data_IF_991789782841
#
_entry.id   IF_991789782841
#
_cell.length_a   1.000
_cell.length_b   1.000
_cell.length_c   1.000
_cell.angle_alpha   90.00
_cell.angle_beta   90.00
_cell.angle_gamma   90.00
#
_symmetry.space_group_name_H-M   'P 1'
#
loop_
_entity.id
_entity.type
_entity.pdbx_description
1 polymer ?
#
# COMPACT_ATOMS: atom_id res chain seq x y z
N UNK A 1 19.99 -1.36 14.96
CA UNK A 1 19.38 -0.13 15.43
C UNK A 1 17.91 -0.07 14.87
N UNK A 2 17.14 0.56 16.33
CA UNK A 2 15.52 0.59 15.99
C UNK A 2 15.16 1.11 15.38
N UNK A 3 14.11 1.50 14.73
CA UNK A 3 13.24 2.60 13.41
C UNK A 3 11.90 2.62 13.87
N UNK A 4 11.79 4.05 13.39
CA UNK A 4 9.65 3.88 13.58
C UNK A 4 9.60 4.44 12.38
N UNK A 5 8.44 4.04 12.06
CA UNK A 5 7.14 3.96 11.03
C UNK A 5 7.26 6.21 11.47
N UNK A 6 7.32 7.12 10.04
CA UNK A 6 6.55 7.90 10.14
C UNK A 6 5.05 8.53 10.20
N UNK A 7 4.35 7.12 9.96
CA UNK A 7 2.93 7.41 10.22
C UNK A 7 2.98 6.18 10.11
N UNK A 8 1.32 5.65 11.08
CA UNK A 8 0.56 4.29 11.47
C UNK A 8 -0.30 4.77 10.95
N UNK A 9 -1.40 5.47 10.95
CA UNK A 9 -2.52 5.67 10.96
C UNK A 9 -3.05 5.74 9.14
N UNK A 10 -3.56 5.09 7.97
CA UNK A 10 -4.06 5.12 6.77
C UNK A 10 -4.43 6.03 7.08
N UNK A 11 -4.29 6.70 5.25
CA UNK A 11 -4.71 7.84 4.93
C UNK A 11 -6.42 7.85 4.85
N UNK A 12 -7.22 8.72 4.98
CA UNK A 12 -8.96 8.67 4.41
C UNK A 12 -8.93 8.18 3.15
N UNK A 13 -8.30 8.62 2.08
CA UNK A 13 -8.42 8.75 0.79
C UNK A 13 -7.32 7.35 0.03
N UNK A 14 -6.96 6.59 0.79
CA UNK A 14 -6.21 5.34 0.71
C UNK A 14 -6.78 4.76 -0.54
N UNK A 15 -6.25 3.91 -1.62
CA UNK A 15 -6.85 3.45 -2.86
C UNK A 15 -6.59 1.86 -2.43
N UNK A 16 -5.62 1.42 -0.97
CA UNK A 16 -6.14 0.21 -0.61
C UNK A 16 -7.21 -0.43 0.01
N UNK A 17 -8.21 0.77 0.44
CA UNK A 17 -9.69 0.44 1.19
C UNK A 17 -10.75 0.79 -0.21
N UNK A 18 -11.50 -1.03 -0.11
CA UNK A 18 -12.13 -1.15 -1.41
C UNK A 18 -13.25 0.16 -1.22
N UNK A 19 -14.48 0.99 -0.28
CA UNK A 19 -14.79 2.09 -0.27
C UNK A 19 -14.26 3.27 -0.53
N UNK A 20 -13.05 3.37 -1.49
CA UNK A 20 -12.26 4.83 -2.04
C UNK A 20 -12.02 4.23 -3.17
N UNK A 21 -12.97 5.48 -4.17
CA UNK A 21 -12.25 5.81 -5.46
C UNK A 21 -11.26 5.95 -5.50
N UNK A 22 -9.86 5.69 -6.37
CA UNK A 22 -8.81 6.16 -6.55
C UNK A 22 -8.72 7.81 -7.21
N UNK A 23 -10.06 7.51 -8.18
CA UNK A 23 -10.15 9.38 -8.62
C UNK A 23 -10.01 10.10 -7.67
N UNK A 24 -11.09 9.96 -6.67
CA UNK A 24 -11.25 11.01 -5.59
C UNK A 24 -10.10 11.52 -5.01
N UNK A 25 -8.99 11.03 -4.92
CA UNK A 25 -7.40 11.58 -4.58
C UNK A 25 -7.48 12.68 -4.94
N UNK A 26 -7.26 14.00 -4.08
CA UNK A 26 -7.11 15.29 -4.33
C UNK A 26 -5.20 15.82 -5.10
N UNK A 27 -5.72 16.53 -5.83
CA UNK A 27 -4.14 17.01 -6.39
C UNK A 27 -3.81 15.79 -7.25
N UNK A 28 -4.77 14.92 -8.29
CA UNK A 28 -4.40 14.71 -9.41
C UNK A 28 -3.61 12.89 -8.90
N UNK A 29 -4.75 12.43 -9.46
CA UNK A 29 -4.91 10.90 -9.61
C UNK A 29 -4.27 10.40 -11.06
N UNK A 30 -3.58 9.26 -11.04
CA UNK A 30 -2.71 9.63 -12.34
C UNK A 30 -2.96 7.46 -12.74
N UNK A 31 -3.62 7.20 -13.71
CA UNK A 31 -3.63 5.54 -13.45
C UNK A 31 -2.43 5.04 -13.97
N UNK A 32 -1.64 5.77 -14.78
CA UNK A 32 -0.13 5.19 -15.06
C UNK A 32 0.81 5.41 -14.37
N UNK A 33 0.43 6.06 -12.97
CA UNK A 33 1.38 5.63 -11.98
C UNK A 33 1.51 5.32 -10.79
N UNK A 34 -0.10 5.19 -11.12
CA UNK A 34 -0.49 3.58 -10.10
C UNK A 34 -0.37 2.31 -10.08
N UNK A 35 -0.92 2.28 -11.66
CA UNK A 35 -0.34 0.97 -12.43
C UNK A 35 1.59 0.64 -12.25
N UNK A 36 1.92 1.44 -12.06
CA UNK A 36 3.56 1.52 -12.46
C UNK A 36 3.87 1.01 -10.64
N UNK A 37 3.42 1.32 -9.74
CA UNK A 37 3.35 0.76 -8.38
C UNK A 37 2.95 -0.93 -8.40
N UNK A 38 3.14 -1.45 -9.07
CA UNK A 38 3.39 -2.90 -9.31
C UNK A 38 4.85 -2.80 -8.65
N UNK A 39 5.54 -2.44 -8.95
CA UNK A 39 6.93 -2.50 -8.65
C UNK A 39 7.63 -2.51 -7.38
N UNK A 40 6.66 -2.22 -6.43
CA UNK A 40 6.42 -2.31 -5.17
C UNK A 40 6.00 -3.34 -4.40
N UNK A 41 5.33 -4.29 -5.09
CA UNK A 41 5.07 -5.51 -4.97
C UNK A 41 6.00 -6.51 -4.78
N UNK A 42 6.14 -7.51 -3.49
CA UNK A 42 7.09 -8.51 -3.75
C UNK A 42 7.00 -9.32 -4.35
N UNK A 43 8.60 -9.85 -4.85
CA UNK A 43 8.65 -10.98 -5.98
C UNK A 43 8.65 -12.78 -5.02
N UNK A 44 7.77 -13.32 -5.37
CA UNK A 44 7.62 -14.42 -4.29
C UNK A 44 8.93 -15.24 -4.61
N UNK A 45 9.40 -15.48 -3.04
CA UNK A 45 10.59 -16.18 -2.85
C UNK A 45 11.44 -15.47 -2.52
N UNK A 46 11.90 -14.06 -3.32
CA UNK A 46 12.68 -13.19 -2.77
C UNK A 46 13.05 -12.70 -1.53
N UNK A 47 13.98 -13.42 -1.21
CA UNK A 47 14.40 -12.94 0.56
C UNK A 47 15.40 -11.31 0.92
N UNK A 48 15.52 -10.90 -0.48
CA UNK A 48 17.15 -9.83 -0.39
C UNK A 48 16.14 -8.49 -0.17
N UNK A 49 16.13 -7.90 0.88
CA UNK A 49 15.80 -6.92 1.61
C UNK A 49 14.13 -6.74 1.11
N UNK A 50 13.61 -5.20 1.29
CA UNK A 50 11.94 -5.25 1.24
C UNK A 50 11.80 -4.77 -0.16
N UNK A 51 13.11 -4.60 -1.26
CA UNK A 51 12.48 -4.08 -2.63
C UNK A 51 12.34 -2.57 -2.37
N UNK A 52 11.68 -2.11 -3.89
CA UNK A 52 10.88 -0.56 -3.54
C UNK A 52 9.97 0.04 -2.43
N UNK A 53 9.62 0.36 -1.82
CA UNK A 53 8.80 1.07 -0.86
C UNK A 53 7.47 1.50 -1.63
N UNK A 54 6.29 1.24 -1.48
CA UNK A 54 4.92 2.85 -1.71
C UNK A 54 4.94 3.36 -0.98
N UNK A 55 5.33 5.02 -1.44
CA UNK A 55 5.03 6.18 -0.45
C UNK A 55 3.62 6.57 -0.28
N UNK A 56 3.62 7.22 0.54
CA UNK A 56 1.88 7.91 1.11
C UNK A 56 1.48 8.79 -0.11
N UNK A 57 0.49 9.36 -0.66
CA UNK A 57 -0.14 10.13 -1.21
C UNK A 57 -0.17 11.40 -0.31
N UNK A 58 -0.31 11.65 0.51
CA UNK A 58 -0.77 12.23 1.79
C UNK A 58 0.69 13.01 2.44
N UNK A 59 1.76 11.97 1.76
CA UNK A 59 3.00 11.96 3.20
C UNK A 59 4.05 11.34 2.60
N UNK A 60 4.39 12.02 1.06
CA UNK A 60 5.40 10.90 0.37
C UNK A 60 6.48 10.88 0.87
N UNK A 61 7.02 11.14 2.11
CA UNK A 61 8.23 10.84 2.74
C UNK A 61 7.78 9.33 3.82
N UNK A 62 7.02 8.99 3.98
CA UNK A 62 6.20 8.38 4.75
C UNK A 62 5.88 6.93 3.96
N UNK A 63 5.96 5.54 3.91
CA UNK A 63 5.26 4.49 3.66
C UNK A 63 3.99 4.64 3.73
N UNK A 64 3.17 3.97 2.91
CA UNK A 64 2.22 4.03 2.02
C UNK A 64 1.47 2.61 3.18
N UNK A 65 0.40 2.83 4.52
CA UNK A 65 -0.03 1.95 4.97
C UNK A 65 -0.76 0.64 4.69
N UNK A 66 -1.64 0.88 3.34
CA UNK A 66 -2.40 0.00 2.91
C UNK A 66 -1.16 -0.95 2.26
N UNK A 67 -0.61 -0.65 1.67
CA UNK A 67 0.57 -1.29 1.11
C UNK A 67 1.43 -2.06 2.24
N UNK A 68 2.03 -1.13 3.08
CA UNK A 68 2.40 -2.03 4.27
C UNK A 68 2.06 -3.42 4.65
N UNK A 69 0.49 -2.82 4.94
CA UNK A 69 0.04 -4.24 5.66
C UNK A 69 0.15 -5.31 4.58
N UNK A 70 -0.50 -5.03 3.39
CA UNK A 70 -0.82 -6.32 2.76
C UNK A 70 0.78 -6.53 2.09
N UNK A 71 1.57 -6.12 1.72
CA UNK A 71 2.86 -6.73 1.92
C UNK A 71 3.48 -7.74 3.29
N UNK A 72 2.88 -7.01 4.40
CA UNK A 72 3.42 -7.99 5.63
C UNK A 72 2.40 -9.20 5.46
N UNK A 73 1.36 -9.18 4.95
CA UNK A 73 0.51 -10.05 4.95
C UNK A 73 0.30 -11.30 3.83
N UNK A 74 -0.75 -10.79 2.96
CA UNK A 74 -1.09 -12.05 1.73
C UNK A 74 0.06 -11.58 0.83
N UNK A 75 0.74 -10.28 0.54
CA UNK A 75 2.28 -9.89 -0.44
C UNK A 75 3.10 -10.56 -0.21
N UNK A 76 3.36 -10.99 1.36
CA UNK A 76 4.42 -11.93 1.97
C UNK A 76 5.80 -11.85 1.82
N UNK A 77 6.10 -10.37 1.62
CA UNK A 77 7.43 -9.61 1.89
C UNK A 77 8.56 -9.60 2.89
N UNK A 78 8.90 -11.24 2.71
CA UNK A 78 10.22 -11.64 3.81
C UNK A 78 11.04 -10.48 4.47
N UNK A 79 11.43 -9.97 3.56
CA UNK A 79 12.82 -9.33 3.52
C UNK A 79 12.21 -7.45 4.47
N UNK A 80 10.77 -7.32 3.53
CA UNK A 80 10.06 -6.50 5.07
C UNK A 80 9.67 -6.75 5.87
N UNK A 81 9.14 -8.20 6.13
CA UNK A 81 8.80 -8.32 7.96
C UNK A 81 10.35 -8.37 8.35
N UNK A 82 11.13 -9.77 7.84
CA UNK A 82 12.18 -8.97 8.75
C UNK A 82 12.76 -7.72 9.45
N UNK A 83 12.87 -6.34 8.18
CA UNK A 83 13.26 -5.12 8.94
C UNK A 83 11.98 -4.60 9.45
N UNK A 84 10.65 -5.23 10.02
CA UNK A 84 9.83 -4.52 10.64
C UNK A 84 9.91 -5.11 12.00
N UNK A 85 10.60 -6.23 12.40
CA UNK A 85 10.95 -6.93 13.71
C UNK A 85 11.77 -5.44 14.55
N UNK A 86 12.41 -5.16 13.99
CA UNK A 86 13.08 -3.88 14.54
C UNK A 86 12.66 -2.52 14.65
N UNK A 87 11.04 -2.41 14.36
CA UNK A 87 10.25 -1.10 14.24
C UNK A 87 9.66 -0.66 15.29
N UNK A 88 10.39 -0.08 16.41
CA UNK A 88 9.42 0.70 17.67
C UNK A 88 8.03 0.57 17.68
N UNK A 89 7.25 0.94 16.35
CA UNK A 89 5.85 1.64 16.13
C UNK A 89 4.84 0.50 15.71
N UNK A 90 5.45 -0.35 15.23
CA UNK A 90 4.74 -1.09 14.24
C UNK A 90 3.57 -2.20 14.97
N UNK A 91 3.03 -1.79 16.18
CA UNK A 91 1.86 -2.20 16.93
C UNK A 91 0.87 -1.27 17.17
N UNK A 92 1.35 0.50 16.53
CA UNK A 92 0.27 1.20 16.53
C UNK A 92 -0.04 1.06 15.26
N UNK A 93 0.19 0.60 14.47
CA UNK A 93 -0.26 0.55 12.44
C UNK A 93 -1.50 0.10 12.97
N UNK A 94 -2.47 1.33 12.25
CA UNK A 94 -4.40 1.01 12.16
C UNK A 94 -5.00 1.38 10.68
N UNK A 95 -5.45 0.20 10.15
CA UNK A 95 -6.38 0.16 8.94
C UNK A 95 -7.30 0.64 8.92
N UNK A 96 -8.24 0.94 8.24
CA UNK A 96 -9.41 2.00 8.04
C UNK A 96 -10.15 1.02 7.12
N UNK A 97 -11.15 0.74 7.84
CA UNK A 97 -12.59 -0.24 6.75
C UNK A 97 -11.52 -1.49 6.64
N UNK A 98 -12.49 -2.10 5.47
CA UNK A 98 -12.46 -3.48 4.64
C UNK A 98 -10.96 -2.80 3.29
N UNK A 99 -10.26 -4.02 2.87
CA UNK A 99 -8.88 -3.91 2.29
C UNK A 99 -8.96 -4.71 1.46
N UNK A 100 -8.43 -4.29 0.07
CA UNK A 100 -8.13 -4.93 -1.06
C UNK A 100 -7.44 -6.14 -0.62
N UNK A 101 -7.63 -7.02 -1.21
CA UNK A 101 -6.45 -8.23 -1.23
C UNK A 101 -5.04 -8.51 -1.89
N UNK A 102 -5.34 -7.93 -3.03
CA UNK A 102 -4.54 -7.82 -3.84
C UNK A 102 -4.31 -6.65 -4.41
N UNK A 103 -2.93 -6.10 -4.99
CA UNK A 103 -2.69 -4.72 -5.37
C UNK A 103 -3.61 -4.71 -6.75
N UNK A 104 -4.24 -5.71 -7.41
CA UNK A 104 -4.64 -5.38 -9.13
C UNK A 104 -6.04 -4.82 -8.43
N UNK A 105 -6.20 -5.25 -7.36
CA UNK A 105 -7.88 -4.68 -7.15
C UNK A 105 -8.01 -3.30 -6.72
N UNK A 106 -6.35 -2.64 -6.31
CA UNK A 106 -6.91 -1.16 -6.20
C UNK A 106 -6.57 -0.58 -7.17
N UNK A 107 -6.52 -1.00 -8.22
CA UNK A 107 -6.25 -0.53 -9.84
C UNK A 107 -8.03 0.15 -9.87
N UNK A 108 -8.37 1.06 -10.53
CA UNK A 108 -9.69 0.95 -11.28
C UNK A 108 -10.03 0.61 -12.21
N UNK A 109 -11.44 0.19 -12.11
CA UNK A 109 -11.88 -0.60 -13.18
C UNK A 109 -11.82 -0.25 -15.04
N UNK A 110 -11.95 -0.57 -15.60
CA UNK A 110 -11.75 -0.13 -16.80
C UNK A 110 -13.17 0.15 -16.91
N UNK A 111 -13.11 1.22 -18.00
CA UNK A 111 -14.07 2.00 -18.58
C UNK A 111 -16.07 1.40 -18.83
N UNK A 112 -15.32 0.43 -19.33
CA UNK A 112 -16.15 -0.74 -19.59
C UNK A 112 -16.79 -1.29 -18.15
N UNK A 113 -16.32 -1.70 -17.20
CA UNK A 113 -16.62 -2.10 -16.15
C UNK A 113 -17.25 -1.15 -15.03
N UNK A 114 -17.17 -0.08 -15.02
CA UNK A 114 -17.52 0.82 -14.63
C UNK A 114 -19.67 1.29 -14.49
N UNK A 115 -19.63 0.82 -16.20
CA UNK A 115 -21.15 1.43 -16.77
C UNK A 115 -21.91 -0.46 -16.31
N UNK A 116 -21.65 -1.20 -15.77
CA UNK A 116 -22.01 -2.61 -15.82
C UNK A 116 -22.41 -2.77 -14.25
N UNK A 117 -22.31 -2.36 -13.29
CA UNK A 117 -22.51 -1.45 -11.88
C UNK A 117 -23.50 -1.13 -11.62
#
# INVERSE_FOLDING_TARGET
>A
MTWKLKRTAQCEKCPWRVDVDPHDIPNGYCERKHAALAETIAIPGDFRGSGKAMACHETHDAHCIGWLMNQLGAGNNIGLRLRMITCENAGKIRLKGEQHPTFEDTLPLSSTEREAK
#
